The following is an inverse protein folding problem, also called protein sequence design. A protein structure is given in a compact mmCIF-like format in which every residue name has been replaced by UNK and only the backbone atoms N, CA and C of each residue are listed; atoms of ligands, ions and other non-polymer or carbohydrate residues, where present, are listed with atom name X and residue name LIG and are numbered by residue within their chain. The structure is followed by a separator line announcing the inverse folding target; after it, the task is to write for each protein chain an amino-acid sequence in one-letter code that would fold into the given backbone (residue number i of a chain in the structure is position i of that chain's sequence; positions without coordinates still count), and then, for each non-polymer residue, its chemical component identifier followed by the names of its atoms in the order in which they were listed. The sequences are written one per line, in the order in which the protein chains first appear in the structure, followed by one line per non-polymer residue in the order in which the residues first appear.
data_IF_425597991542
#
_entry.id   IF_425597991542
#
_cell.length_a   1.000
_cell.length_b   1.000
_cell.length_c   1.000
_cell.angle_alpha   90.00
_cell.angle_beta   90.00
_cell.angle_gamma   90.00
#
_symmetry.space_group_name_H-M   'P 1'
#
loop_
_entity.id
_entity.type
_entity.pdbx_description
1 polymer ?
#
# COMPACT_ATOMS: atom_id res chain seq x y z
N UNK A 1 -6.71 21.33 -2.40
CA UNK A 1 -6.48 22.90 -3.31
C UNK A 1 -6.91 24.17 -2.37
N UNK A 2 -6.65 24.64 -2.49
CA UNK A 2 -7.09 26.08 -1.69
C UNK A 2 -7.95 26.74 -3.03
N UNK A 3 -9.15 27.40 -3.04
CA UNK A 3 -9.68 28.10 -4.32
C UNK A 3 -9.47 29.29 -3.84
N UNK A 4 -8.54 29.85 -2.91
CA UNK A 4 -8.30 31.48 -2.78
C UNK A 4 -7.20 31.11 -2.07
N UNK A 5 -5.88 31.87 -1.99
CA UNK A 5 -4.90 32.12 -0.44
C UNK A 5 -5.66 33.46 0.43
N UNK A 6 -6.57 34.61 0.25
CA UNK A 6 -6.96 35.35 0.56
C UNK A 6 -8.34 35.15 0.91
N UNK A 7 -9.31 35.05 1.81
CA UNK A 7 -10.84 35.32 2.25
C UNK A 7 -10.81 36.69 2.41
N UNK A 8 -11.51 37.72 2.01
CA UNK A 8 -12.08 38.84 2.63
C UNK A 8 -13.08 38.56 3.75
N UNK A 9 -13.36 39.54 4.29
CA UNK A 9 -13.92 39.16 5.94
C UNK A 9 -15.55 38.89 5.26
N UNK A 10 -16.21 37.93 5.75
CA UNK A 10 -17.33 38.26 5.78
C UNK A 10 -18.20 37.09 4.48
N UNK A 11 -16.81 36.73 3.83
CA UNK A 11 -16.90 36.18 2.82
C UNK A 11 -16.42 34.48 3.07
N UNK A 12 -16.52 33.55 2.09
CA UNK A 12 -16.46 32.10 2.41
C UNK A 12 -15.54 31.76 1.29
N UNK A 13 -14.14 30.73 1.74
CA UNK A 13 -13.43 30.05 1.05
C UNK A 13 -13.76 28.42 1.47
N UNK A 14 -13.07 27.70 -0.34
CA UNK A 14 -13.54 26.35 -0.46
C UNK A 14 -11.90 25.97 -0.33
N UNK A 15 -11.92 24.87 0.48
CA UNK A 15 -11.06 23.64 0.42
C UNK A 15 -11.08 22.18 -0.06
N UNK A 16 -10.34 22.45 -0.99
CA UNK A 16 -10.66 20.94 -1.69
C UNK A 16 -9.49 19.93 -1.38
N UNK A 17 -9.94 18.48 -0.51
CA UNK A 17 -9.05 17.60 0.01
C UNK A 17 -8.99 16.31 -0.79
N UNK A 18 -8.12 16.07 -1.06
CA UNK A 18 -8.22 14.40 -1.82
C UNK A 18 -7.02 13.13 -0.73
N UNK A 19 -7.99 12.13 -0.41
CA UNK A 19 -7.10 11.08 -0.15
C UNK A 19 -6.87 10.04 -0.64
N UNK A 20 -5.80 9.37 -0.81
CA UNK A 20 -5.89 8.28 -1.80
C UNK A 20 -6.03 6.84 -0.72
N UNK A 21 -6.92 5.99 -0.72
CA UNK A 21 -7.76 5.24 0.37
C UNK A 21 -6.85 3.82 -0.31
N UNK A 22 -5.65 3.72 -1.34
CA UNK A 22 -5.83 2.17 -2.31
C UNK A 22 -4.81 1.72 -1.14
N UNK A 23 -4.08 1.82 0.01
CA UNK A 23 -3.59 1.30 0.56
C UNK A 23 -4.28 1.64 2.01
N UNK A 24 -5.27 2.01 2.85
CA UNK A 24 -6.14 2.28 3.77
C UNK A 24 -7.28 0.92 3.72
N UNK A 25 -7.47 0.80 4.95
CA UNK A 25 -8.49 0.17 5.47
C UNK A 25 -8.67 0.15 7.04
N UNK A 26 -10.00 0.33 7.04
CA UNK A 26 -10.65 0.28 8.14
C UNK A 26 -11.19 1.63 8.36
N UNK A 27 -11.22 2.08 10.16
CA UNK A 27 -11.26 3.44 10.22
C UNK A 27 -10.21 4.29 10.00
N UNK A 28 -10.02 5.28 9.19
CA UNK A 28 -9.18 6.48 9.01
C UNK A 28 -9.54 7.60 9.16
N UNK A 29 -8.35 8.46 10.45
CA UNK A 29 -8.53 9.90 11.19
C UNK A 29 -7.84 10.29 10.07
N UNK A 30 -7.93 11.73 9.02
CA UNK A 30 -7.23 12.84 8.83
C UNK A 30 -7.39 13.86 8.86
N UNK A 31 -6.60 14.29 9.75
CA UNK A 31 -6.07 16.10 9.32
C UNK A 31 -5.88 16.91 8.85
N UNK A 32 -6.36 18.45 8.49
CA UNK A 32 -6.01 19.27 8.21
C UNK A 32 -5.59 20.52 8.95
N UNK A 33 -4.62 20.88 8.96
CA UNK A 33 -4.89 22.07 9.75
C UNK A 33 -4.59 23.51 8.70
N UNK A 34 -5.48 24.40 8.76
CA UNK A 34 -5.51 25.59 8.29
C UNK A 34 -5.05 26.85 9.19
N UNK A 35 -3.71 27.13 8.99
CA UNK A 35 -3.34 28.11 9.39
C UNK A 35 -3.96 29.39 9.01
N UNK A 36 -4.22 30.65 9.77
CA UNK A 36 -5.03 31.51 9.43
C UNK A 36 -4.51 33.09 9.77
N UNK A 37 -4.88 34.35 9.23
CA UNK A 37 -4.01 35.35 10.02
C UNK A 37 -5.76 36.10 11.07
N UNK A 38 -6.13 34.78 11.58
CA UNK A 38 -7.53 34.97 12.68
C UNK A 38 -6.90 35.06 13.93
N UNK A 39 -6.69 36.32 14.84
CA UNK A 39 -6.14 35.85 15.98
C UNK A 39 -6.78 35.38 17.09
N UNK A 40 -8.38 35.01 16.81
CA UNK A 40 -8.96 34.24 17.53
C UNK A 40 -9.01 32.77 16.98
N UNK A 41 -8.33 32.24 16.12
CA UNK A 41 -8.70 30.97 15.12
C UNK A 41 -7.27 31.22 14.53
N UNK A 42 -5.92 31.30 15.00
CA UNK A 42 -4.84 31.09 14.15
C UNK A 42 -4.59 29.75 13.31
N UNK A 43 -4.96 28.78 13.96
CA UNK A 43 -4.73 27.01 13.72
C UNK A 43 -6.67 27.05 13.62
N UNK A 44 -7.12 26.05 12.55
CA UNK A 44 -8.10 25.74 12.42
C UNK A 44 -8.19 23.91 12.20
N UNK A 45 -8.26 22.86 12.82
CA UNK A 45 -8.32 21.80 12.16
C UNK A 45 -9.56 21.22 11.75
N UNK A 46 -9.17 20.92 10.60
CA UNK A 46 -10.70 19.97 10.17
C UNK A 46 -10.04 18.59 10.05
N UNK A 47 -11.15 18.07 10.32
CA UNK A 47 -10.60 16.41 10.50
C UNK A 47 -11.91 15.73 9.82
N UNK A 48 -11.23 14.97 8.87
CA UNK A 48 -11.61 13.85 7.84
C UNK A 48 -11.79 12.53 8.93
N UNK A 49 -13.25 11.67 9.14
CA UNK A 49 -13.07 10.76 9.48
C UNK A 49 -13.75 9.82 8.25
N UNK A 50 -13.08 8.22 7.89
CA UNK A 50 -13.65 7.47 6.86
C UNK A 50 -13.36 6.56 7.23
N UNK A 51 -14.56 5.54 6.83
CA UNK A 51 -14.75 3.76 7.10
C UNK A 51 -14.17 3.26 5.96
N UNK A 52 -13.02 2.46 5.22
CA UNK A 52 -12.46 2.23 4.12
C UNK A 52 -12.81 0.23 4.31
N UNK A 53 -13.32 0.80 3.36
CA UNK A 53 -13.73 -0.93 2.82
C UNK A 53 -12.90 -1.61 1.58
N UNK A 54 -11.81 -2.19 1.94
CA UNK A 54 -11.15 -2.47 0.36
C UNK A 54 -11.30 -3.50 -0.14
N UNK A 55 -11.21 -3.65 -1.35
CA UNK A 55 -11.25 -4.30 -1.98
C UNK A 55 -10.82 -5.87 -2.36
N UNK A 56 -9.45 -5.69 -1.70
CA UNK A 56 -8.65 -6.72 -1.60
C UNK A 56 -8.30 -6.16 -0.27
N UNK A 57 -7.71 -7.10 1.29
CA UNK A 57 -7.39 -7.09 2.41
C UNK A 57 -5.95 -7.50 2.35
N UNK A 58 -5.19 -6.57 3.22
CA UNK A 58 -3.59 -7.71 2.50
C UNK A 58 -3.66 -7.97 4.42
N UNK A 59 -3.09 -9.16 4.59
CA UNK A 59 -2.23 -9.48 6.17
C UNK A 59 -1.31 -8.49 6.56
N UNK A 60 -0.40 -8.29 6.23
CA UNK A 60 0.72 -6.98 5.95
C UNK A 60 0.79 -5.70 5.12
N UNK A 61 1.31 -4.69 5.18
CA UNK A 61 1.16 -3.51 4.08
C UNK A 61 2.31 -3.51 3.26
N UNK A 62 3.50 -4.42 3.73
CA UNK A 62 4.69 -5.10 2.47
C UNK A 62 5.84 -5.75 2.94
N UNK A 63 6.49 -6.82 2.29
CA UNK A 63 7.16 -7.67 2.47
C UNK A 63 8.50 -7.32 3.10
N UNK A 64 8.96 -7.69 3.68
CA UNK A 64 10.78 -7.74 4.63
C UNK A 64 11.17 -8.95 4.71
N UNK A 65 11.98 -8.72 3.77
CA UNK A 65 13.35 -9.85 3.58
C UNK A 65 14.13 -9.86 4.70
N UNK A 66 14.07 -8.65 5.13
CA UNK A 66 15.28 -8.31 6.17
C UNK A 66 16.68 -8.71 5.89
N UNK A 67 17.56 -8.53 6.92
CA UNK A 67 19.11 -8.86 6.54
C UNK A 67 19.44 -10.42 6.21
N UNK A 68 20.17 -10.97 5.59
CA UNK A 68 20.37 -12.27 5.08
C UNK A 68 21.47 -12.28 4.02
N UNK A 69 22.27 -12.72 3.93
CA UNK A 69 23.50 -13.69 3.03
C UNK A 69 23.06 -13.76 1.67
N UNK A 70 23.88 -13.46 0.74
CA UNK A 70 23.83 -14.22 -0.81
C UNK A 70 23.74 -15.56 -0.57
N UNK A 71 23.06 -16.12 -1.64
CA UNK A 71 23.48 -17.25 -2.00
C UNK A 71 22.62 -18.30 -1.32
N UNK A 72 21.33 -18.21 -0.90
CA UNK A 72 20.28 -18.81 -0.40
C UNK A 72 19.12 -18.09 -0.91
N UNK A 73 17.82 -18.93 -1.76
CA UNK A 73 16.80 -18.39 -1.85
C UNK A 73 16.08 -17.86 -0.50
N UNK A 74 14.82 -16.86 -0.06
CA UNK A 74 14.06 -16.47 0.53
C UNK A 74 13.15 -15.97 0.34
N UNK A 75 12.35 -16.99 0.96
CA UNK A 75 10.48 -16.99 1.28
C UNK A 75 10.24 -15.98 1.42
N UNK A 76 9.01 -15.48 1.39
CA UNK A 76 8.35 -14.50 2.02
C UNK A 76 6.98 -14.66 1.34
N UNK A 77 6.12 -14.49 2.46
CA UNK A 77 4.63 -14.55 1.80
C UNK A 77 3.82 -13.67 2.39
N UNK A 78 2.53 -13.30 1.84
CA UNK A 78 1.41 -12.27 2.61
C UNK A 78 0.23 -12.98 1.65
N UNK A 79 -0.90 -12.88 2.99
CA UNK A 79 -2.40 -13.06 2.52
C UNK A 79 -2.86 -12.02 1.81
N UNK A 80 -3.63 -12.63 1.28
CA UNK A 80 -4.43 -11.66 0.25
C UNK A 80 -5.77 -12.12 0.15
N UNK A 81 -6.87 -11.19 0.89
CA UNK A 81 -8.46 -11.75 1.10
C UNK A 81 -9.37 -10.50 0.18
N UNK A 82 -9.74 -11.58 -0.61
CA UNK A 82 -11.34 -10.71 -1.78
C UNK A 82 -12.50 -10.38 -0.99
N UNK A 83 -12.70 -9.55 -0.25
CA UNK A 83 -14.27 -9.47 0.75
C UNK A 83 -15.15 -10.12 -0.39
N UNK A 84 -16.26 -11.64 0.64
CA UNK A 84 -17.17 -12.02 0.13
C UNK A 84 -17.86 -11.08 -1.05
N UNK A 85 -18.56 -9.77 -0.73
CA UNK A 85 -19.45 -9.21 -0.86
C UNK A 85 -18.43 -8.22 -2.95
N UNK A 86 -17.63 -8.57 -2.77
CA UNK A 86 -16.64 -8.28 -4.00
C UNK A 86 -16.30 -9.18 -4.58
N UNK A 87 -16.37 -8.79 -6.38
CA UNK A 87 -16.36 -9.66 -7.73
C UNK A 87 -14.73 -9.10 -7.98
N UNK A 88 -13.29 -9.23 -7.35
CA UNK A 88 -12.47 -8.37 -7.94
C UNK A 88 -11.58 -9.96 -8.38
N UNK A 89 -11.16 -9.90 -9.70
CA UNK A 89 -10.04 -10.89 -10.19
C UNK A 89 -8.65 -10.93 -10.19
N UNK A 90 -7.52 -11.13 -9.64
CA UNK A 90 -6.31 -11.13 -9.90
C UNK A 90 -5.59 -11.55 -11.47
N UNK A 91 -5.16 -10.07 -11.84
CA UNK A 91 -5.08 -10.42 -13.21
C UNK A 91 -3.66 -10.81 -13.57
N UNK A 92 -2.39 -10.31 -12.90
CA UNK A 92 -1.02 -10.53 -13.32
C UNK A 92 -0.43 -9.27 -11.67
N UNK A 93 0.37 -10.40 -11.40
CA UNK A 93 1.81 -9.95 -10.52
C UNK A 93 3.27 -9.90 -11.04
N UNK A 94 3.82 -8.97 -10.32
CA UNK A 94 5.52 -8.90 -10.94
C UNK A 94 6.04 -7.58 -9.83
N UNK A 95 7.27 -8.07 -10.06
CA UNK A 95 8.14 -7.12 -9.09
C UNK A 95 8.60 -6.21 -9.74
N UNK A 96 9.18 -4.89 -9.21
CA UNK A 96 10.19 -4.02 -9.98
C UNK A 96 11.40 -4.19 -9.44
N UNK A 97 11.60 -5.11 -8.29
CA UNK A 97 13.01 -5.77 -8.07
C UNK A 97 13.43 -6.66 -9.17
N UNK A 98 14.30 -6.59 -9.87
CA UNK A 98 14.42 -8.12 -10.65
C UNK A 98 15.29 -8.95 -9.62
N UNK A 99 15.63 -8.92 -8.60
CA UNK A 99 16.40 -9.58 -7.51
C UNK A 99 14.80 -10.40 -6.83
N UNK A 100 13.93 -10.01 -6.70
CA UNK A 100 12.67 -10.67 -6.74
C UNK A 100 11.76 -11.28 -7.55
N UNK A 101 11.33 -13.01 -7.44
CA UNK A 101 10.49 -13.08 -8.04
C UNK A 101 8.81 -13.14 -7.47
N UNK A 102 7.93 -13.26 -7.80
CA UNK A 102 6.51 -13.11 -7.33
C UNK A 102 5.25 -13.95 -7.72
N UNK A 103 4.41 -14.64 -7.11
CA UNK A 103 3.30 -15.69 -7.63
C UNK A 103 2.27 -15.34 -6.70
N UNK A 104 1.30 -16.02 -7.39
CA UNK A 104 -0.05 -16.07 -6.19
C UNK A 104 -0.59 -17.49 -6.37
N UNK A 105 -0.58 -17.69 -5.69
CA UNK A 105 -1.33 -18.94 -5.16
C UNK A 105 -2.52 -19.09 -4.72
N UNK A 106 -3.64 -19.62 -4.66
CA UNK A 106 -5.04 -20.18 -4.16
C UNK A 106 -4.57 -20.83 -3.06
N UNK A 107 -5.77 -20.46 -1.91
CA UNK A 107 -5.60 -20.78 -0.84
C UNK A 107 -6.91 -22.15 -1.20
N UNK A 108 -6.56 -23.33 -0.97
CA UNK A 108 -7.68 -24.21 -1.18
C UNK A 108 -9.06 -24.36 -0.03
N UNK A 109 -10.08 -24.51 -0.33
CA UNK A 109 -11.69 -23.95 -0.04
C UNK A 109 -11.78 -22.80 0.44
N UNK A 110 -11.49 -21.90 -0.17
CA UNK A 110 -11.53 -20.42 -0.29
C UNK A 110 -12.49 -19.64 -1.35
N UNK A 111 -12.72 -20.44 -2.05
CA UNK A 111 -13.78 -20.03 -3.06
C UNK A 111 -12.76 -18.84 -4.32
N UNK A 112 -11.35 -19.29 -3.97
CA UNK A 112 -11.01 -18.19 -4.67
C UNK A 112 -10.34 -17.07 -4.04
N UNK A 113 -11.60 -16.73 -3.07
CA UNK A 113 -11.29 -15.64 -1.88
C UNK A 113 -9.88 -15.12 -1.11
N UNK A 114 -9.35 -16.55 -0.77
CA UNK A 114 -8.20 -16.24 -0.12
C UNK A 114 -6.95 -16.92 -1.00
N UNK A 115 -5.99 -15.80 -1.82
CA UNK A 115 -4.64 -16.34 -2.02
C UNK A 115 -3.26 -16.02 -1.43
N UNK A 116 -2.71 -16.50 -0.98
CA UNK A 116 -0.80 -16.13 -1.09
C UNK A 116 -0.33 -15.41 -1.92
N UNK A 117 0.24 -14.15 -2.08
CA UNK A 117 1.37 -13.84 -2.55
C UNK A 117 2.54 -14.24 -2.15
N UNK A 118 3.33 -14.53 -2.75
CA UNK A 118 4.35 -15.18 -2.75
C UNK A 118 5.73 -14.67 -3.11
N UNK A 119 6.72 -14.24 -2.52
CA UNK A 119 7.55 -13.01 -2.65
C UNK A 119 9.00 -14.01 -2.44
N UNK A 120 9.78 -14.33 -3.72
CA UNK A 120 11.30 -15.01 -3.38
C UNK A 120 12.51 -14.48 -3.81
N UNK A 121 13.22 -13.84 -2.99
CA UNK A 121 14.34 -13.61 -3.09
C UNK A 121 15.26 -14.36 -3.66
N UNK A 122 16.04 -14.16 -4.92
CA UNK A 122 17.26 -15.08 -5.44
C UNK A 122 18.19 -15.51 -4.90
N UNK A 123 18.64 -16.28 -4.74
CA UNK A 123 19.62 -16.90 -4.52
C UNK A 123 20.97 -15.61 -4.84
N UNK A 124 20.89 -15.19 -5.83
CA UNK A 124 21.79 -14.73 -6.68
C UNK A 124 21.77 -13.09 -6.87
N UNK A 125 20.85 -12.81 -5.85
CA UNK A 125 20.50 -10.81 -5.34
C UNK A 125 21.83 -10.74 -5.17
N UNK A 126 22.37 -9.39 -5.74
CA UNK A 126 23.33 -8.49 -5.54
C UNK A 126 23.57 -7.94 -3.95
N UNK A 127 24.35 -8.15 -3.93
CA UNK A 127 24.95 -7.51 -2.19
C UNK A 127 24.43 -6.28 -2.26
N UNK A 128 24.00 -5.62 -1.36
CA UNK A 128 23.79 -4.53 -1.05
C UNK A 128 21.82 -4.28 -0.38
N UNK A 129 21.36 -2.73 -0.05
CA UNK A 129 19.65 -2.48 -0.04
C UNK A 129 19.02 -2.69 -1.09
N UNK A 130 17.92 -3.33 -1.21
CA UNK A 130 17.14 -3.95 -2.11
C UNK A 130 16.06 -3.13 -1.61
N UNK A 131 15.31 -2.55 -2.11
CA UNK A 131 13.59 -2.02 -2.43
C UNK A 131 12.84 -1.85 -3.65
N UNK A 132 11.95 -2.54 -3.47
CA UNK A 132 10.85 -2.67 -4.60
C UNK A 132 9.50 -2.45 -4.08
N UNK A 133 8.75 -3.13 -5.64
CA UNK A 133 7.44 -2.39 -5.79
C UNK A 133 6.91 -3.89 -6.08
N UNK A 134 6.23 -4.38 -5.32
CA UNK A 134 4.84 -5.84 -5.92
C UNK A 134 3.76 -5.28 -6.33
N UNK A 135 3.37 -5.17 -8.02
CA UNK A 135 2.26 -4.65 -8.43
C UNK A 135 1.58 -5.90 -8.83
N UNK A 136 0.20 -5.66 -8.17
CA UNK A 136 -0.99 -6.41 -8.39
C UNK A 136 -1.78 -5.84 -8.91
N UNK A 137 -2.26 -6.54 -10.31
CA UNK A 137 -2.85 -5.72 -11.03
C UNK A 137 -4.32 -6.73 -11.13
N UNK A 138 -5.79 -5.70 -11.18
CA UNK A 138 -7.30 -6.68 -10.60
C UNK A 138 -7.87 -6.01 -11.66
N UNK A 139 -8.76 -6.91 -12.02
CA UNK A 139 -9.85 -6.51 -12.98
C UNK A 139 -11.22 -6.52 -11.78
N UNK A 140 -12.54 -6.13 -12.67
CA UNK A 140 -13.79 -6.05 -12.33
C UNK A 140 -13.95 -5.51 -11.15
N UNK A 141 -12.98 -4.61 -10.65
CA UNK A 141 -13.55 -3.30 -9.27
C UNK A 141 -12.74 -2.34 -9.45
N UNK A 142 -12.64 -1.52 -8.79
CA UNK A 142 -12.26 0.37 -9.09
C UNK A 142 -10.56 0.66 -8.78
N UNK A 143 -10.27 -0.69 -7.68
CA UNK A 143 -8.92 -0.51 -7.67
C UNK A 143 -8.22 -1.53 -8.77
N UNK A 144 -7.05 -0.75 -9.68
CA UNK A 144 -6.63 -1.42 -10.56
C UNK A 144 -5.37 -1.96 -10.60
N UNK A 145 -4.80 -1.37 -9.51
CA UNK A 145 -3.05 -1.95 -9.35
C UNK A 145 -3.01 -1.53 -7.70
N UNK A 146 -2.55 -2.54 -7.12
CA UNK A 146 -2.12 -2.27 -5.74
C UNK A 146 -0.99 -2.98 -5.73
N UNK A 147 -0.61 -2.10 -4.87
CA UNK A 147 1.32 -1.62 -4.76
C UNK A 147 1.67 -2.57 -3.34
N UNK A 148 2.12 -3.12 -3.04
CA UNK A 148 2.88 -3.71 -2.16
C UNK A 148 4.48 -3.17 -2.25
N UNK A 149 4.77 -2.98 -0.88
CA UNK A 149 6.52 -2.38 -0.84
C UNK A 149 7.64 -3.32 -0.33
N UNK A 150 7.98 -3.78 -0.66
CA UNK A 150 9.13 -4.69 -0.62
C UNK A 150 10.53 -3.91 -0.42
N UNK A 151 11.35 -4.83 0.67
CA UNK A 151 12.81 -4.31 1.09
C UNK A 151 13.47 -5.40 1.92
N UNK A 152 14.94 -5.32 2.09
CA UNK A 152 15.53 -6.39 2.55
C UNK A 152 17.02 -5.55 2.15
N UNK A 153 18.42 -6.01 2.97
CA UNK A 153 19.41 -5.91 2.64
C UNK A 153 20.31 -7.42 2.48
N UNK A 154 20.69 -7.85 1.69
CA UNK A 154 21.51 -8.73 0.87
C UNK A 154 22.96 -8.74 1.40
N UNK A 155 23.25 -9.57 2.42
CA UNK A 155 25.22 -9.49 3.18
C UNK A 155 25.99 -10.12 2.38
N UNK A 156 27.09 -9.82 2.24
CA UNK A 156 27.82 -11.08 2.14
C UNK A 156 27.75 -12.41 2.62
N UNK A 157 28.03 -13.65 2.40
CA UNK A 157 28.28 -14.63 3.19
C UNK A 157 29.34 -14.83 4.29
N UNK A 158 29.23 -15.28 5.72
CA UNK A 158 30.49 -15.47 5.77
C UNK A 158 31.62 -16.73 4.97
N UNK A 159 32.40 -16.09 5.11
CA UNK A 159 34.16 -17.18 4.20
C UNK A 159 33.67 -18.50 5.12
#
# INVERSE_FOLDING_TARGET
MLSAKKVAAGKSGRIEMKVDTASLSGIVEKSVFVTTNDPQNEIVKLTIKAEIEPEVILSDAAIFFGDSPRGKELRRELLMTVPRAKSIKIHSVRSTDPAVSVRIEGVDGSDGKNMRLIAVRKANAPIGPHFGKIIVRTLGGRVREIVIYESGNVTAGEK
#
